data_IF_785253832012
#
_entry.id   IF_785253832012
#
_cell.length_a   1.000
_cell.length_b   1.000
_cell.length_c   1.000
_cell.angle_alpha   90.00
_cell.angle_beta   90.00
_cell.angle_gamma   90.00
#
_symmetry.space_group_name_H-M   'P 1'
#
loop_
_entity.id
_entity.type
_entity.pdbx_description
1 polymer ?
#
# COMPACT_ATOMS: atom_id res chain seq x y z
N UNK A 1 -5.46 -11.66 -14.25
CA UNK A 1 -4.16 -11.04 -14.29
C UNK A 1 -4.11 -10.26 -12.59
N UNK A 2 -3.37 -10.81 -11.93
CA UNK A 2 -2.91 -10.27 -10.56
C UNK A 2 -2.85 -8.82 -10.15
N UNK A 3 -3.62 -8.29 -9.16
CA UNK A 3 -3.71 -7.20 -9.08
C UNK A 3 -2.94 -7.04 -7.62
N UNK A 4 -2.16 -5.77 -8.27
CA UNK A 4 -0.67 -5.78 -6.57
C UNK A 4 -1.77 -4.32 -6.18
N UNK A 5 -1.70 -4.26 -4.84
CA UNK A 5 -2.07 -2.83 -4.61
C UNK A 5 -0.99 -1.67 -3.87
N UNK A 6 -0.50 -1.12 -4.52
CA UNK A 6 0.92 -0.10 -3.59
C UNK A 6 0.58 1.23 -2.63
N UNK A 7 0.62 1.13 -1.75
CA UNK A 7 0.41 2.57 -1.04
C UNK A 7 1.51 3.11 -0.36
N UNK A 8 1.42 4.34 -0.54
CA UNK A 8 3.16 5.13 0.36
C UNK A 8 2.41 6.65 0.99
N UNK A 9 3.24 6.28 2.07
CA UNK A 9 3.41 8.12 3.30
C UNK A 9 4.03 8.54 2.36
N UNK A 10 4.07 9.70 1.60
CA UNK A 10 5.76 10.42 0.97
C UNK A 10 5.16 12.14 1.76
N UNK A 11 5.31 12.21 2.78
CA UNK A 11 5.27 13.70 3.18
C UNK A 11 6.73 14.69 2.67
N UNK A 12 7.96 14.27 2.34
CA UNK A 12 8.77 14.74 1.59
C UNK A 12 9.11 14.57 0.38
N UNK A 13 9.94 15.43 -0.19
CA UNK A 13 10.47 15.22 -1.93
C UNK A 13 11.39 13.96 -1.80
N UNK A 14 11.90 13.54 -0.64
CA UNK A 14 12.76 12.18 -1.01
C UNK A 14 12.50 10.91 -0.37
N UNK A 15 10.70 10.61 0.00
CA UNK A 15 9.81 9.99 0.35
C UNK A 15 9.49 9.72 -0.61
N UNK A 16 8.80 11.00 -1.78
CA UNK A 16 8.24 10.88 -3.05
C UNK A 16 9.25 10.42 -3.92
N UNK A 17 10.25 10.28 -4.25
CA UNK A 17 11.38 10.28 -5.06
C UNK A 17 11.33 8.42 -5.02
N UNK A 18 11.77 8.04 -3.62
CA UNK A 18 12.06 7.27 -3.43
C UNK A 18 10.73 5.84 -3.74
N UNK A 19 9.43 6.61 -3.46
CA UNK A 19 8.54 5.86 -3.77
C UNK A 19 8.37 5.74 -4.78
N UNK A 20 8.40 6.71 -5.82
CA UNK A 20 8.44 6.56 -7.46
C UNK A 20 9.49 5.67 -8.12
N UNK A 21 10.27 5.50 -7.25
CA UNK A 21 11.20 4.66 -7.97
C UNK A 21 11.05 3.53 -7.35
N UNK A 22 10.10 2.76 -6.58
CA UNK A 22 9.85 1.71 -6.23
C UNK A 22 8.62 1.35 -7.16
N UNK A 23 7.78 2.33 -7.76
CA UNK A 23 7.04 1.80 -8.28
C UNK A 23 7.34 1.64 -9.86
N UNK A 24 8.32 2.58 -10.10
CA UNK A 24 9.28 2.46 -11.52
C UNK A 24 9.70 0.80 -11.73
N UNK A 25 10.04 0.47 -10.45
CA UNK A 25 10.71 -0.74 -10.75
C UNK A 25 9.56 -1.91 -10.76
N UNK A 26 8.62 -1.89 -9.95
CA UNK A 26 7.83 -2.95 -9.78
C UNK A 26 7.08 -2.84 -11.26
N UNK A 27 6.77 -1.83 -12.13
CA UNK A 27 6.56 -1.76 -13.40
C UNK A 27 7.76 -2.91 -14.64
N UNK A 28 8.80 -2.50 -14.44
CA UNK A 28 9.72 -2.84 -14.90
C UNK A 28 9.62 -4.34 -14.66
N UNK A 29 9.45 -5.02 -13.15
CA UNK A 29 9.73 -6.53 -13.22
C UNK A 29 8.89 -7.27 -13.69
N UNK A 30 7.80 -6.80 -14.16
CA UNK A 30 6.30 -7.69 -14.26
C UNK A 30 4.98 -6.77 -14.93
N UNK A 31 5.09 -7.89 -16.29
CA UNK A 31 4.04 -7.61 -17.29
C UNK A 31 2.43 -7.98 -17.06
N UNK A 32 3.19 -8.83 -16.32
CA UNK A 32 1.60 -9.95 -15.91
C UNK A 32 0.84 -9.60 -14.87
N UNK A 33 1.66 -8.42 -13.78
CA UNK A 33 0.62 -7.47 -12.48
C UNK A 33 -0.24 -6.63 -13.17
N UNK A 34 -0.96 -6.36 -12.99
CA UNK A 34 -1.76 -5.26 -12.57
C UNK A 34 -1.12 -4.18 -11.57
N UNK A 35 -0.69 -2.93 -11.70
CA UNK A 35 -0.61 -2.78 -10.21
C UNK A 35 -1.31 -0.88 -10.36
N UNK A 36 -1.78 -1.03 -9.09
CA UNK A 36 -2.55 -0.06 -8.28
C UNK A 36 -1.84 0.76 -7.46
N UNK A 37 -1.76 2.04 -7.66
CA UNK A 37 -0.79 3.23 -6.60
C UNK A 37 -2.01 3.94 -5.97
N UNK A 38 -2.24 3.77 -4.75
CA UNK A 38 -3.02 5.06 -3.98
C UNK A 38 -1.87 5.50 -2.65
N UNK A 39 -2.44 6.85 -2.33
CA UNK A 39 -2.07 6.90 -1.01
C UNK A 39 -2.84 6.57 0.34
N UNK A 40 -2.43 7.03 1.37
CA UNK A 40 -3.16 5.98 2.33
C UNK A 40 -4.43 6.17 2.75
N UNK A 41 -4.91 8.09 2.55
CA UNK A 41 -6.04 8.52 2.64
C UNK A 41 -6.86 7.96 1.76
N UNK A 42 -6.64 7.86 0.33
CA UNK A 42 -7.44 7.16 -0.90
C UNK A 42 -7.74 6.04 -0.95
N UNK A 43 -6.98 4.90 0.17
CA UNK A 43 -7.28 3.49 0.61
C UNK A 43 -8.50 3.43 0.98
N UNK A 44 -9.62 2.84 0.19
CA UNK A 44 -10.82 2.14 1.08
C UNK A 44 -10.56 0.34 1.19
N UNK A 45 -11.88 0.09 1.84
CA UNK A 45 -11.55 -1.53 2.32
C UNK A 45 -11.96 -2.16 1.14
N UNK A 46 -12.65 -1.77 -0.07
CA UNK A 46 -12.68 -2.05 -1.03
C UNK A 46 -12.09 -2.88 -2.08
N UNK A 47 -10.89 -1.74 -1.78
CA UNK A 47 -9.00 -1.85 -2.53
C UNK A 47 -8.36 -2.85 -1.97
N UNK A 48 -8.41 -2.94 -0.90
CA UNK A 48 -7.60 -4.71 -0.54
C UNK A 48 -8.28 -5.66 -0.54
N UNK A 49 -9.48 -5.55 -0.61
CA UNK A 49 -10.43 -6.83 -0.92
C UNK A 49 -10.12 -7.14 -2.17
N UNK A 50 -10.09 -6.26 -2.85
CA UNK A 50 -9.84 -6.61 -4.71
C UNK A 50 -8.29 -6.68 -5.14
N UNK A 51 -7.31 -6.78 -4.32
CA UNK A 51 -5.81 -6.94 -4.62
C UNK A 51 -5.60 -8.51 -4.30
N UNK A 52 -4.54 -8.46 -4.89
CA UNK A 52 -3.96 -9.97 -4.95
C UNK A 52 -2.53 -9.79 -3.78
N UNK A 53 -1.94 -8.54 -3.58
CA UNK A 53 -1.04 -8.34 -2.53
C UNK A 53 -1.09 -7.34 -2.43
N UNK A 54 -0.35 -6.94 -1.33
CA UNK A 54 -0.38 -5.51 -0.81
C UNK A 54 0.91 -4.63 -0.60
N UNK A 55 1.74 -3.79 -1.17
CA UNK A 55 2.80 -3.17 -0.65
C UNK A 55 2.81 -1.95 0.37
N UNK A 56 3.05 -1.59 1.03
CA UNK A 56 3.04 -0.40 2.00
C UNK A 56 4.11 0.02 2.36
N UNK A 57 4.85 1.30 1.81
CA UNK A 57 5.69 2.11 2.63
C UNK A 57 5.29 3.57 3.31
N UNK A 58 5.76 3.20 4.60
CA UNK A 58 5.51 4.42 5.00
C UNK A 58 6.51 4.98 6.17
N UNK A 59 7.16 6.45 6.52
CA UNK A 59 8.11 6.78 7.42
C UNK A 59 7.53 6.37 8.83
N UNK A 60 8.64 6.39 9.23
CA UNK A 60 8.76 5.53 10.74
C UNK A 60 8.62 6.86 11.31
N UNK A 61 7.68 6.83 12.48
CA UNK A 61 7.18 8.17 13.27
C UNK A 61 7.13 8.02 14.84
N UNK A 62 8.36 8.17 15.88
CA UNK A 62 8.57 8.17 17.13
C UNK A 62 8.04 6.61 17.28
N UNK A 63 9.24 5.77 16.43
CA UNK A 63 8.50 4.39 16.50
C UNK A 63 7.79 3.05 16.21
N UNK A 64 6.87 3.67 15.26
CA UNK A 64 5.75 3.68 14.54
C UNK A 64 5.67 3.97 13.22
N UNK A 65 4.60 3.29 12.49
CA UNK A 65 3.87 3.76 11.40
C UNK A 65 3.24 5.44 11.54
N UNK A 66 3.45 5.87 10.18
CA UNK A 66 3.07 7.07 10.05
C UNK A 66 1.50 7.31 10.41
N UNK A 67 0.68 8.27 11.00
CA UNK A 67 -0.52 8.67 11.22
C UNK A 67 -1.01 8.34 10.00
N UNK A 68 -1.24 8.52 8.68
CA UNK A 68 -2.20 8.83 8.04
C UNK A 68 -2.14 6.98 7.28
N UNK A 69 -1.13 6.39 7.36
CA UNK A 69 -0.97 4.95 7.07
C UNK A 69 -1.79 4.10 8.32
N UNK A 70 -1.69 4.54 9.41
CA UNK A 70 -2.25 3.85 11.05
C UNK A 70 -3.99 4.31 10.74
N UNK A 71 -4.37 5.29 10.12
CA UNK A 71 -5.96 5.90 9.73
C UNK A 71 -6.46 5.02 8.57
N UNK A 72 -5.18 4.36 7.34
CA UNK A 72 -5.85 3.57 6.75
C UNK A 72 -6.13 2.28 7.20
N UNK A 73 -5.46 1.51 8.21
CA UNK A 73 -5.93 0.67 8.89
C UNK A 73 -7.08 0.48 9.43
N UNK A 74 -7.46 1.54 10.45
CA UNK A 74 -8.34 1.94 11.36
C UNK A 74 -9.79 1.90 10.56
N UNK A 75 -9.79 2.71 9.11
CA UNK A 75 -10.86 2.72 8.75
C UNK A 75 -10.74 1.24 7.89
N UNK A 76 -10.20 0.94 6.92
CA UNK A 76 -10.16 -0.67 6.55
C UNK A 76 -10.59 -1.47 7.67
N UNK A 77 -10.10 -1.70 8.63
CA UNK A 77 -10.51 -2.58 9.50
C UNK A 77 -11.61 -3.39 9.33
N UNK A 78 -12.95 -2.96 10.12
CA UNK A 78 -14.32 -4.00 9.76
C UNK A 78 -14.15 -4.46 8.33
N UNK A 79 -13.71 -3.75 7.58
CA UNK A 79 -13.70 -4.15 5.63
C UNK A 79 -12.96 -5.44 6.07
N UNK A 80 -11.69 -5.06 6.31
CA UNK A 80 -10.99 -6.05 6.12
C UNK A 80 -10.34 -7.67 6.93
N UNK A 81 -11.58 -7.38 8.04
CA UNK A 81 -11.23 -8.53 9.20
C UNK A 81 -11.90 -10.13 8.36
N UNK A 82 -11.23 -10.85 8.98
CA UNK A 82 -11.42 -11.92 8.24
C UNK A 82 -11.53 -12.41 6.67
N UNK A 83 -11.34 -11.29 5.96
CA UNK A 83 -11.53 -11.28 4.50
C UNK A 83 -10.15 -11.31 4.09
N UNK A 84 -9.48 -11.24 4.51
CA UNK A 84 -7.58 -10.39 4.17
C UNK A 84 -6.76 -12.20 4.56
N UNK A 85 -7.02 -12.97 5.44
CA UNK A 85 -6.56 -14.11 5.86
C UNK A 85 -5.70 -14.29 4.90
N UNK A 86 -4.39 -14.80 4.69
CA UNK A 86 -3.13 -15.53 3.77
C UNK A 86 -2.79 -14.15 2.48
N UNK A 87 -3.85 -12.94 2.79
CA UNK A 87 -3.17 -12.16 1.64
C UNK A 87 -1.45 -11.42 1.34
N UNK A 88 -0.71 -11.42 0.89
CA UNK A 88 0.86 -11.28 0.80
C UNK A 88 0.89 -9.66 1.23
N UNK A 89 1.46 -9.62 2.29
CA UNK A 89 2.20 -7.78 2.60
C UNK A 89 3.05 -7.78 2.54
N UNK A 90 3.75 -6.73 1.70
CA UNK A 90 5.65 -6.54 2.24
C UNK A 90 5.11 -5.19 2.75
N UNK A 91 6.33 -4.55 3.68
CA UNK A 91 6.36 -3.29 4.14
C UNK A 91 7.95 -2.77 3.47
#
# INVERSE_FOLDING_TARGET
MKQLLFTAHTPSDNTRKLSQRCLAEMHAASETIALHHKTPLEITSKDGLACDGLVIATTENIGYMAGLTKDMFDRCYNGWLYHTDGLPVAF
#
